data_IF_208547871031
#
_entry.id   IF_208547871031
#
_cell.length_a   1.000
_cell.length_b   1.000
_cell.length_c   1.000
_cell.angle_alpha   90.00
_cell.angle_beta   90.00
_cell.angle_gamma   90.00
#
_symmetry.space_group_name_H-M   'P 1'
#
loop_
_entity.id
_entity.type
_entity.pdbx_description
1 polymer ?
#
# COMPACT_ATOMS: atom_id res chain seq x y z
N UNK A 1 11.04 15.14 7.56
CA UNK A 1 9.91 15.31 6.48
C UNK A 1 9.59 16.86 6.27
N UNK A 2 9.90 17.78 7.63
CA UNK A 2 9.82 19.09 8.14
C UNK A 2 10.54 20.06 6.45
N UNK A 3 11.77 19.71 6.77
CA UNK A 3 12.97 20.70 5.72
C UNK A 3 12.52 20.15 4.34
N UNK A 4 12.46 19.35 4.09
CA UNK A 4 12.13 18.73 2.45
C UNK A 4 10.76 19.01 2.06
N UNK A 5 9.60 19.29 2.83
CA UNK A 5 8.15 19.63 2.92
C UNK A 5 8.54 21.19 2.44
N UNK A 6 9.15 21.78 3.49
CA UNK A 6 9.60 23.84 3.31
C UNK A 6 10.57 23.71 2.65
N UNK A 7 11.50 22.66 1.82
CA UNK A 7 12.00 23.07 0.35
C UNK A 7 11.23 22.81 -1.04
N UNK A 8 10.16 22.14 -1.01
CA UNK A 8 9.11 22.20 -1.75
C UNK A 8 8.46 23.13 -2.08
N UNK A 9 8.25 23.51 -0.83
CA UNK A 9 6.97 24.45 -0.93
C UNK A 9 7.74 25.73 -1.28
N UNK A 10 9.46 26.25 -0.79
CA UNK A 10 10.38 27.32 -1.13
C UNK A 10 9.93 27.55 -2.73
N UNK A 11 10.53 26.13 -3.43
CA UNK A 11 10.65 25.94 -4.66
C UNK A 11 9.63 26.66 -5.51
N UNK A 12 7.94 25.84 -4.78
CA UNK A 12 6.69 26.14 -5.22
C UNK A 12 6.07 27.23 -5.22
N UNK A 13 6.89 28.06 -4.38
CA UNK A 13 6.72 29.53 -4.18
C UNK A 13 6.95 30.85 -5.51
N UNK A 14 7.94 29.99 -5.91
CA UNK A 14 9.25 30.89 -6.77
C UNK A 14 8.34 30.40 -8.54
N UNK A 15 7.75 29.53 -8.45
CA UNK A 15 7.30 29.13 -9.80
C UNK A 15 5.45 29.72 -10.35
N UNK A 16 5.80 30.24 -11.11
CA UNK A 16 4.30 30.85 -11.94
C UNK A 16 3.15 29.74 -11.66
N UNK A 17 2.17 30.57 -11.05
CA UNK A 17 0.84 29.76 -11.51
C UNK A 17 0.76 29.22 -12.48
N UNK A 18 0.52 27.91 -12.48
CA UNK A 18 0.61 27.36 -14.22
C UNK A 18 1.71 26.52 -15.09
N UNK A 19 3.17 27.27 -14.68
CA UNK A 19 4.42 27.38 -15.32
C UNK A 19 4.91 26.18 -14.79
N UNK A 20 4.98 25.73 -13.21
CA UNK A 20 5.38 24.78 -12.49
C UNK A 20 4.88 23.24 -13.33
N UNK A 21 5.99 22.44 -13.15
CA UNK A 21 5.33 21.15 -13.33
C UNK A 21 4.81 20.04 -12.65
N UNK A 22 3.62 19.28 -12.61
CA UNK A 22 2.62 18.44 -11.78
C UNK A 22 3.23 17.96 -10.66
N UNK A 23 4.56 16.97 -10.65
CA UNK A 23 5.55 17.67 -9.24
C UNK A 23 4.97 18.58 -7.96
N UNK A 24 5.95 20.02 -8.71
CA UNK A 24 6.17 21.42 -8.01
C UNK A 24 4.43 21.81 -7.48
N UNK A 25 3.49 21.59 -7.93
CA UNK A 25 1.92 21.98 -7.77
C UNK A 25 1.18 21.04 -6.83
N UNK A 26 1.89 19.62 -7.03
CA UNK A 26 1.50 18.90 -5.92
C UNK A 26 1.55 18.94 -4.99
N UNK A 27 3.23 19.45 -4.97
CA UNK A 27 4.31 19.98 -3.38
C UNK A 27 3.53 20.95 -2.71
N UNK A 28 2.92 21.70 -3.77
CA UNK A 28 2.16 22.99 -2.74
C UNK A 28 1.30 22.83 -1.96
N UNK A 29 0.37 21.70 -2.53
CA UNK A 29 -0.55 21.39 -1.49
C UNK A 29 -0.33 21.04 -0.55
N UNK A 30 0.40 19.92 -0.86
CA UNK A 30 0.91 18.89 0.29
C UNK A 30 1.70 19.90 1.43
N UNK A 31 2.58 21.17 1.09
CA UNK A 31 3.22 21.76 1.75
C UNK A 31 2.42 22.84 2.42
N UNK A 32 1.17 23.47 2.27
CA UNK A 32 0.22 23.96 3.09
C UNK A 32 -0.69 22.93 3.89
N UNK A 33 -0.72 21.34 3.43
CA UNK A 33 -1.04 20.34 4.22
C UNK A 33 -0.17 20.61 5.61
N UNK A 34 0.81 20.18 5.51
CA UNK A 34 1.56 19.96 6.58
C UNK A 34 1.57 20.96 7.38
N UNK A 35 1.20 22.23 7.17
CA UNK A 35 1.42 23.03 8.09
C UNK A 35 -0.03 23.73 8.24
N UNK A 36 -1.04 22.98 7.87
CA UNK A 36 -2.72 23.14 8.17
C UNK A 36 -3.22 24.21 8.13
N UNK A 37 -2.22 25.26 6.92
CA UNK A 37 -3.13 26.20 6.60
C UNK A 37 -4.17 26.34 5.49
N UNK A 38 -4.92 26.18 6.05
CA UNK A 38 -6.10 25.96 5.09
C UNK A 38 -6.56 26.93 4.05
N UNK A 39 -6.45 27.78 4.42
CA UNK A 39 -6.60 29.13 2.47
C UNK A 39 -6.05 28.90 1.88
N UNK A 40 -4.24 28.58 2.24
CA UNK A 40 -3.14 28.30 1.43
C UNK A 40 -3.78 26.50 0.91
N UNK A 41 -4.16 25.72 1.75
CA UNK A 41 -4.68 24.63 0.87
C UNK A 41 -5.66 24.61 -0.06
N UNK A 42 -6.49 25.34 0.04
CA UNK A 42 -7.85 25.71 -1.09
C UNK A 42 -6.86 26.50 -2.46
N UNK A 43 -6.15 27.39 -2.00
CA UNK A 43 -5.59 28.30 -3.47
C UNK A 43 -4.73 27.84 -3.89
N UNK A 44 -3.96 26.58 -3.49
CA UNK A 44 -2.73 25.72 -3.70
C UNK A 44 -3.49 24.63 -4.86
N UNK A 45 -5.02 24.51 -4.28
CA UNK A 45 -5.64 22.99 -5.24
C UNK A 45 -6.21 23.94 -6.01
N UNK A 46 -7.01 25.26 -5.91
CA UNK A 46 -7.06 25.93 -7.32
C UNK A 46 -6.07 26.27 -7.94
N UNK A 47 -4.95 26.39 -7.67
CA UNK A 47 -3.53 26.62 -8.93
C UNK A 47 -3.51 25.23 -9.79
N UNK A 48 -3.52 23.91 -9.53
CA UNK A 48 -3.99 22.66 -9.75
C UNK A 48 -4.47 22.64 -11.51
N UNK A 49 -4.19 22.13 -12.31
CA UNK A 49 -4.76 21.63 -13.41
C UNK A 49 -6.22 21.40 -13.33
N UNK A 50 -7.45 21.59 -14.52
CA UNK A 50 -9.01 21.24 -14.01
C UNK A 50 -8.57 19.71 -14.19
N UNK A 51 -7.83 18.66 -14.96
CA UNK A 51 -7.33 17.50 -15.02
C UNK A 51 -7.17 17.17 -13.13
N UNK A 52 -6.38 17.33 -13.17
CA UNK A 52 -5.94 17.26 -11.94
C UNK A 52 -6.96 17.91 -10.56
N UNK A 53 -7.13 18.67 -10.86
CA UNK A 53 -8.39 18.99 -9.48
C UNK A 53 -9.30 17.96 -9.36
N UNK A 54 -9.95 17.25 -10.34
CA UNK A 54 -10.87 16.01 -10.45
C UNK A 54 -10.14 14.82 -10.05
N UNK A 55 -8.75 14.92 -9.61
CA UNK A 55 -8.54 13.19 -8.70
C UNK A 55 -9.00 13.15 -7.49
N UNK A 56 -9.61 12.21 -7.09
CA UNK A 56 -10.35 11.98 -5.79
C UNK A 56 -9.46 12.66 -4.60
N UNK A 57 -7.97 12.31 -4.97
CA UNK A 57 -7.03 12.90 -3.81
C UNK A 57 -7.03 14.61 -3.72
N UNK A 58 -7.22 15.01 -4.77
CA UNK A 58 -7.54 16.86 -4.41
C UNK A 58 -8.69 17.04 -3.99
N UNK A 59 -9.79 16.41 -4.03
CA UNK A 59 -11.02 16.95 -4.30
C UNK A 59 -11.36 16.50 -2.67
N UNK A 60 -10.78 15.16 -2.09
CA UNK A 60 -10.98 15.35 -0.40
C UNK A 60 -10.02 16.51 0.30
N UNK A 61 -8.93 16.67 -0.23
CA UNK A 61 -8.00 17.71 0.14
C UNK A 61 -8.72 18.81 0.08
N UNK A 62 -9.39 19.26 -0.80
CA UNK A 62 -10.43 20.65 -0.90
C UNK A 62 -11.53 20.65 0.19
N UNK A 63 -12.66 19.37 0.31
CA UNK A 63 -13.18 19.38 1.42
C UNK A 63 -12.15 19.44 2.40
N UNK A 64 -11.55 18.60 2.91
CA UNK A 64 -10.89 19.03 4.09
C UNK A 64 -10.84 20.30 4.72
N UNK A 65 -9.88 21.00 3.56
CA UNK A 65 -9.97 22.66 3.66
C UNK A 65 -11.16 23.20 4.05
N UNK A 66 -11.87 23.14 3.03
CA UNK A 66 -13.06 24.06 3.03
C UNK A 66 -14.26 23.43 4.87
N UNK A 67 -14.10 22.02 5.10
CA UNK A 67 -14.24 21.91 6.36
C UNK A 67 -13.41 22.79 7.31
N UNK A 68 -12.54 22.68 7.39
CA UNK A 68 -11.74 23.11 8.70
C UNK A 68 -11.80 24.68 8.40
N UNK A 69 -12.41 25.58 7.25
CA UNK A 69 -12.74 26.73 7.39
C UNK A 69 -14.15 27.22 7.88
N UNK A 70 -15.25 25.99 7.98
CA UNK A 70 -16.41 26.41 8.56
C UNK A 70 -17.30 26.48 7.51
N UNK A 71 -16.65 26.24 6.27
CA UNK A 71 -17.58 26.62 4.78
C UNK A 71 -17.69 24.57 4.38
N UNK A 72 -19.05 24.24 5.93
CA UNK A 72 -19.28 22.56 5.39
C UNK A 72 -20.27 22.59 4.36
N UNK A 73 -20.95 23.54 3.37
CA UNK A 73 -22.15 22.85 2.83
C UNK A 73 -21.05 22.94 1.41
N UNK A 74 -20.13 23.14 0.94
CA UNK A 74 -18.80 23.13 -0.04
C UNK A 74 -18.27 22.03 0.48
N UNK A 75 -17.71 21.95 1.30
CA UNK A 75 -17.09 20.68 1.82
C UNK A 75 -17.50 19.36 1.21
N UNK A 76 -19.14 19.22 1.62
CA UNK A 76 -19.97 18.27 1.41
C UNK A 76 -19.86 17.90 -0.30
N UNK A 77 -19.85 18.77 -1.07
CA UNK A 77 -19.77 18.87 -2.79
C UNK A 77 -18.50 17.81 -2.86
N UNK A 78 -17.34 18.15 -2.35
CA UNK A 78 -16.17 17.41 -2.73
C UNK A 78 -16.10 16.34 -2.29
N UNK A 79 -16.41 16.59 -0.92
CA UNK A 79 -16.30 14.59 -0.15
C UNK A 79 -17.49 14.04 -0.56
N UNK A 80 -18.57 14.06 -1.13
CA UNK A 80 -19.11 13.35 -2.38
C UNK A 80 -18.54 12.99 -3.15
N UNK A 81 -18.24 14.01 -4.06
CA UNK A 81 -17.55 13.66 -5.43
C UNK A 81 -16.15 12.50 -4.95
N UNK A 82 -15.58 13.34 -4.03
CA UNK A 82 -14.18 11.63 -3.66
C UNK A 82 -14.70 10.41 -3.19
N UNK A 83 -15.96 10.24 -2.97
CA UNK A 83 -16.58 9.16 -2.17
C UNK A 83 -16.74 8.31 -2.99
N UNK A 84 -17.15 8.45 -4.83
CA UNK A 84 -17.27 7.70 -5.58
C UNK A 84 -16.49 6.75 -6.54
N UNK A 85 -15.29 7.21 -5.36
CA UNK A 85 -13.84 6.29 -6.00
C UNK A 85 -13.38 5.20 -5.13
N UNK A 86 -13.17 4.05 -5.76
CA UNK A 86 -12.75 2.78 -4.63
C UNK A 86 -11.00 3.21 -4.43
N UNK A 87 -11.08 3.86 -3.55
CA UNK A 87 -9.30 4.34 -3.57
C UNK A 87 -9.41 4.92 -2.03
N UNK A 88 -8.06 5.25 -0.92
CA UNK A 88 -7.91 5.89 -0.13
C UNK A 88 -9.02 6.92 0.37
N UNK A 89 -8.61 8.19 -0.82
CA UNK A 89 -9.30 8.72 -0.17
C UNK A 89 -10.73 9.32 -0.23
N UNK A 90 -10.90 8.42 -1.50
CA UNK A 90 -12.61 8.00 -1.25
C UNK A 90 -13.16 7.78 -0.55
N UNK A 91 -13.08 6.82 0.04
CA UNK A 91 -13.09 6.01 1.39
C UNK A 91 -12.93 6.89 2.77
N UNK A 92 -11.71 8.10 3.01
CA UNK A 92 -12.40 8.75 3.61
C UNK A 92 -12.91 9.51 3.94
N UNK A 93 -13.17 9.91 2.49
CA UNK A 93 -14.34 11.10 2.32
C UNK A 93 -15.78 10.29 2.47
N UNK A 94 -15.72 9.25 2.34
CA UNK A 94 -17.33 8.35 2.22
C UNK A 94 -17.08 8.35 4.12
N UNK A 95 -16.22 8.20 4.88
CA UNK A 95 -16.27 8.11 6.26
C UNK A 95 -16.80 9.67 6.60
N UNK A 96 -16.19 10.78 6.23
CA UNK A 96 -16.52 11.92 6.47
C UNK A 96 -17.99 12.45 6.31
N UNK A 97 -19.03 11.61 5.21
CA UNK A 97 -20.23 12.12 5.04
C UNK A 97 -21.07 10.83 5.68
N UNK A 98 -20.34 9.91 6.59
CA UNK A 98 -21.43 9.08 7.31
C UNK A 98 -21.83 7.65 5.97
N UNK A 99 -21.47 7.23 4.89
CA UNK A 99 -21.95 6.56 3.75
C UNK A 99 -20.82 5.18 3.80
N UNK A 100 -20.98 4.41 3.28
CA UNK A 100 -20.27 2.97 2.94
C UNK A 100 -19.61 3.41 2.04
N UNK A 101 -18.38 2.40 2.42
CA UNK A 101 -17.49 3.13 1.17
C UNK A 101 -17.78 2.55 -0.41
N UNK A 102 -17.16 2.67 -1.47
CA UNK A 102 -17.89 2.58 -3.14
C UNK A 102 -16.77 1.66 -3.27
N UNK A 103 -17.45 0.29 -2.99
CA UNK A 103 -16.61 -1.23 -3.28
C UNK A 103 -18.00 -1.62 -4.18
N UNK A 104 -17.99 -1.53 -5.47
CA UNK A 104 -18.96 -2.52 -6.21
C UNK A 104 -18.21 -3.51 -6.61
N UNK A 105 -18.72 -4.39 -6.90
CA UNK A 105 -18.24 -5.77 -8.05
C UNK A 105 -19.37 -6.49 -8.79
N UNK A 106 -19.13 -6.43 -9.84
CA UNK A 106 -19.34 -6.69 -11.19
C UNK A 106 -18.47 -7.46 -11.72
N UNK A 107 -19.03 -9.06 -11.92
CA UNK A 107 -18.31 -10.15 -12.29
C UNK A 107 -17.96 -9.65 -13.80
N UNK A 108 -17.32 -10.04 -14.63
CA UNK A 108 -16.89 -9.72 -16.25
C UNK A 108 -17.63 -11.24 -16.66
N UNK A 109 -18.57 -10.59 -17.85
CA UNK A 109 -19.70 -10.86 -18.41
C UNK A 109 -18.55 -11.57 -19.52
N UNK A 110 -18.23 -12.62 -19.42
CA UNK A 110 -16.96 -14.10 -20.11
C UNK A 110 -17.69 -14.73 -20.60
N UNK A 111 -17.91 -15.34 -21.55
CA UNK A 111 -18.75 -16.85 -22.34
C UNK A 111 -17.66 -17.82 -22.26
N UNK A 112 -18.46 -18.77 -21.71
CA UNK A 112 -17.76 -20.43 -22.09
C UNK A 112 -16.95 -20.58 -23.65
N UNK A 113 -17.62 -20.15 -24.62
CA UNK A 113 -17.18 -20.17 -25.79
C UNK A 113 -16.12 -19.51 -26.22
N UNK A 114 -15.84 -18.12 -25.03
CA UNK A 114 -14.92 -16.87 -25.68
C UNK A 114 -13.74 -17.94 -24.45
N UNK A 115 -13.73 -18.17 -23.51
CA UNK A 115 -12.66 -19.22 -22.81
C UNK A 115 -12.45 -20.18 -23.82
N UNK A 116 -13.02 -21.38 -24.31
CA UNK A 116 -12.72 -22.21 -25.10
C UNK A 116 -11.84 -21.90 -26.42
N UNK A 117 -11.88 -20.93 -26.96
CA UNK A 117 -11.32 -20.07 -28.06
C UNK A 117 -9.97 -19.67 -28.19
N UNK A 118 -10.28 -18.80 -26.41
CA UNK A 118 -8.76 -18.33 -26.36
C UNK A 118 -8.31 -19.83 -25.85
N UNK A 119 -8.23 -20.67 -25.53
CA UNK A 119 -7.72 -21.91 -24.70
C UNK A 119 -6.80 -22.79 -25.96
N UNK A 120 -7.80 -22.69 -27.34
CA UNK A 120 -7.55 -23.07 -28.42
C UNK A 120 -6.25 -22.35 -29.19
N UNK A 121 -6.00 -21.16 -28.78
CA UNK A 121 -4.81 -20.31 -28.79
C UNK A 121 -3.27 -21.32 -29.05
N UNK A 122 -2.48 -21.17 -30.47
CA UNK A 122 -1.14 -22.27 -29.89
C UNK A 122 -0.33 -21.35 -28.90
N UNK A 123 -0.50 -20.17 -28.38
CA UNK A 123 0.50 -19.74 -27.36
C UNK A 123 -0.32 -19.99 -25.99
N UNK A 124 -1.96 -20.25 -25.82
CA UNK A 124 -2.11 -20.77 -24.82
C UNK A 124 -2.24 -22.06 -24.51
N UNK A 125 -2.06 -22.91 -25.14
CA UNK A 125 -1.10 -24.37 -25.46
C UNK A 125 0.46 -24.62 -25.08
N UNK A 126 0.89 -23.65 -25.36
CA UNK A 126 2.95 -23.37 -24.86
C UNK A 126 2.42 -22.37 -23.34
N UNK A 127 1.64 -21.84 -23.26
CA UNK A 127 1.60 -21.79 -21.75
C UNK A 127 1.39 -22.45 -20.66
N UNK A 128 0.43 -23.42 -21.18
CA UNK A 128 -0.07 -24.57 -20.35
C UNK A 128 1.08 -25.85 -20.38
N UNK A 129 1.71 -26.17 -21.53
CA UNK A 129 2.92 -26.62 -21.44
C UNK A 129 3.97 -26.61 -20.83
N UNK A 130 4.25 -25.47 -20.58
CA UNK A 130 5.89 -24.56 -20.33
C UNK A 130 4.85 -24.91 -18.83
N UNK A 131 3.91 -24.24 -18.10
CA UNK A 131 3.59 -24.45 -16.71
C UNK A 131 3.92 -25.58 -16.34
N UNK A 132 3.73 -26.80 -16.89
CA UNK A 132 3.33 -28.16 -16.48
C UNK A 132 4.44 -28.88 -16.14
N UNK A 133 5.50 -28.24 -17.61
CA UNK A 133 7.03 -28.34 -17.05
C UNK A 133 7.86 -27.51 -15.95
N UNK A 134 7.22 -26.86 -15.22
CA UNK A 134 8.00 -25.68 -14.14
C UNK A 134 8.64 -24.81 -15.11
N UNK A 135 8.78 -25.10 -16.26
CA UNK A 135 9.41 -23.72 -16.91
C UNK A 135 8.34 -22.22 -17.12
N UNK A 136 8.31 -21.57 -15.70
CA UNK A 136 7.89 -20.38 -15.75
C UNK A 136 8.20 -19.30 -16.54
N UNK A 137 9.39 -19.20 -16.26
CA UNK A 137 10.13 -18.03 -16.93
C UNK A 137 9.60 -17.94 -18.70
N UNK A 138 9.63 -19.22 -19.45
CA UNK A 138 9.25 -19.32 -20.63
C UNK A 138 7.28 -19.24 -20.59
N UNK A 139 7.10 -20.04 -20.03
CA UNK A 139 5.61 -19.73 -19.59
C UNK A 139 5.14 -18.49 -19.68
N UNK A 140 5.54 -17.50 -19.07
CA UNK A 140 5.26 -16.06 -18.17
C UNK A 140 5.79 -14.92 -19.98
N UNK A 141 7.04 -15.49 -20.07
CA UNK A 141 7.55 -15.03 -21.35
C UNK A 141 6.26 -14.84 -22.88
N UNK A 142 5.77 -16.32 -22.47
CA UNK A 142 5.05 -16.60 -23.96
C UNK A 142 3.67 -16.09 -23.74
N UNK A 143 2.87 -15.95 -22.40
CA UNK A 143 2.15 -15.27 -22.23
C UNK A 143 2.07 -13.77 -22.31
N UNK A 144 3.19 -13.38 -22.28
CA UNK A 144 3.41 -11.74 -21.88
C UNK A 144 3.27 -11.27 -23.74
N UNK A 145 3.74 -12.04 -24.53
CA UNK A 145 3.71 -12.18 -25.86
C UNK A 145 2.66 -11.81 -26.62
N UNK A 146 1.97 -13.00 -26.06
CA UNK A 146 0.57 -13.04 -26.59
C UNK A 146 -0.62 -12.14 -26.46
N UNK A 147 -0.42 -11.67 -25.36
CA UNK A 147 -1.11 -10.93 -24.76
C UNK A 147 -1.15 -9.23 -25.41
N UNK A 148 0.38 -9.29 -26.18
CA UNK A 148 0.90 -7.71 -26.11
C UNK A 148 -0.11 -7.06 -27.13
N UNK A 149 -0.73 -7.76 -27.99
CA UNK A 149 -1.49 -6.86 -29.18
C UNK A 149 -2.85 -7.56 -29.03
N UNK A 150 -3.58 -7.99 -27.70
CA UNK A 150 -4.87 -8.34 -27.44
C UNK A 150 -5.64 -6.78 -27.68
N UNK A 151 -6.66 -7.21 -27.93
CA UNK A 151 -7.52 -5.82 -27.36
C UNK A 151 -8.25 -6.01 -25.99
N UNK A 152 -8.99 -4.91 -25.72
CA UNK A 152 -9.62 -4.65 -24.13
C UNK A 152 -10.56 -6.10 -23.56
N UNK A 153 -11.76 -6.73 -24.83
CA UNK A 153 -12.29 -7.25 -24.78
C UNK A 153 -11.78 -8.69 -24.58
N UNK A 154 -10.60 -9.00 -25.16
CA UNK A 154 -9.48 -10.40 -25.21
C UNK A 154 -8.93 -10.32 -23.94
N UNK A 155 -8.28 -9.30 -23.10
CA UNK A 155 -7.76 -9.04 -22.27
C UNK A 155 -8.21 -9.64 -21.45
N UNK A 156 -9.88 -9.17 -21.08
CA UNK A 156 -10.27 -9.62 -20.00
C UNK A 156 -11.20 -11.10 -20.39
N UNK A 157 -11.12 -11.86 -21.02
CA UNK A 157 -11.17 -13.02 -21.40
C UNK A 157 -9.99 -13.86 -20.76
N UNK A 158 -9.09 -13.47 -21.41
CA UNK A 158 -7.73 -13.78 -20.83
C UNK A 158 -7.29 -13.81 -19.13
N UNK A 159 -7.79 -12.62 -18.73
CA UNK A 159 -7.48 -11.99 -16.88
C UNK A 159 -8.54 -13.39 -16.53
N UNK A 160 -9.94 -14.01 -16.86
CA UNK A 160 -10.72 -15.07 -16.32
C UNK A 160 -10.08 -16.34 -15.86
N UNK A 161 -9.55 -16.39 -17.68
CA UNK A 161 -8.68 -17.76 -17.72
C UNK A 161 -7.39 -17.68 -16.81
N UNK A 162 -6.51 -16.99 -16.60
CA UNK A 162 -5.46 -16.71 -15.83
C UNK A 162 -5.98 -16.82 -14.50
N UNK A 163 -6.82 -16.16 -13.96
CA UNK A 163 -7.31 -16.52 -12.50
C UNK A 163 -8.23 -17.96 -12.14
N UNK A 164 -8.52 -18.57 -13.55
CA UNK A 164 -9.43 -19.86 -13.19
C UNK A 164 -8.01 -20.74 -13.16
N UNK A 165 -7.04 -20.80 -13.51
CA UNK A 165 -5.80 -21.57 -13.54
C UNK A 165 -4.46 -21.20 -12.42
N UNK A 166 -5.21 -20.29 -11.48
CA UNK A 166 -4.27 -19.77 -10.43
C UNK A 166 -3.51 -18.69 -10.41
N UNK A 167 -3.13 -18.51 -11.90
CA UNK A 167 -2.02 -17.51 -12.38
C UNK A 167 -2.83 -16.24 -11.89
N UNK A 168 -2.66 -15.68 -10.59
CA UNK A 168 -3.51 -14.42 -10.12
C UNK A 168 -3.10 -12.91 -10.11
N UNK A 169 -1.29 -12.86 -10.25
CA UNK A 169 -0.51 -12.27 -10.85
C UNK A 169 -1.07 -11.94 -12.76
N UNK A 170 -0.67 -12.82 -13.15
CA UNK A 170 -1.35 -12.77 -14.14
C UNK A 170 -2.70 -12.06 -14.55
N UNK A 171 -3.42 -12.94 -14.20
CA UNK A 171 -4.99 -12.29 -14.15
C UNK A 171 -4.97 -10.49 -13.82
N UNK A 172 -4.71 -10.42 -12.73
CA UNK A 172 -4.13 -9.12 -11.96
C UNK A 172 -3.86 -7.72 -13.17
N UNK A 173 -2.29 -8.09 -13.38
CA UNK A 173 -1.65 -7.62 -14.63
C UNK A 173 -2.58 -7.38 -15.92
N UNK A 174 -3.25 -8.63 -16.59
CA UNK A 174 -3.94 -8.62 -17.85
C UNK A 174 -5.34 -7.40 -18.00
N UNK A 175 -5.95 -7.80 -16.54
CA UNK A 175 -7.53 -6.46 -16.47
C UNK A 175 -6.86 -5.50 -16.26
N UNK A 176 -5.95 -5.17 -15.22
CA UNK A 176 -5.36 -3.66 -15.39
C UNK A 176 -4.48 -3.19 -16.43
N UNK A 177 -4.76 -3.36 -17.66
CA UNK A 177 -4.61 -2.70 -19.15
C UNK A 177 -5.67 -2.63 -19.54
N UNK A 178 -7.09 -2.98 -19.12
CA UNK A 178 -8.10 -2.52 -19.20
C UNK A 178 -9.04 -1.29 -18.76
N UNK A 179 -10.22 -1.13 -19.29
CA UNK A 179 -10.47 0.00 -18.22
C UNK A 179 -11.89 -0.47 -17.60
N UNK A 180 -11.80 -1.94 -17.47
CA UNK A 180 -12.97 -2.66 -16.38
C UNK A 180 -12.03 -2.91 -15.11
N UNK A 181 -12.80 -2.35 -14.24
CA UNK A 181 -11.89 -2.85 -12.77
C UNK A 181 -12.88 -3.12 -11.82
N UNK A 182 -14.57 -3.92 -12.28
CA UNK A 182 -15.07 -4.19 -11.36
C UNK A 182 -15.85 -5.90 -10.76
N UNK A 183 -14.85 -6.33 -11.50
CA UNK A 183 -14.28 -7.85 -10.94
C UNK A 183 -13.29 -8.44 -9.84
N UNK A 184 -14.20 -8.07 -8.68
CA UNK A 184 -13.03 -7.96 -7.35
C UNK A 184 -12.74 -9.41 -7.33
N UNK A 185 -13.71 -10.27 -7.97
CA UNK A 185 -12.49 -11.69 -8.16
C UNK A 185 -11.47 -12.18 -8.67
N UNK A 186 -11.41 -11.46 -9.74
CA UNK A 186 -10.35 -11.25 -10.53
C UNK A 186 -9.31 -10.26 -10.09
N UNK A 187 -9.26 -9.00 -9.60
CA UNK A 187 -8.39 -8.17 -8.76
C UNK A 187 -8.02 -8.13 -7.51
N UNK A 188 -9.12 -9.07 -6.59
CA UNK A 188 -8.59 -9.20 -5.28
C UNK A 188 -8.64 -10.78 -4.88
N UNK A 189 -8.53 -11.85 -5.61
CA UNK A 189 -8.41 -13.14 -5.55
C UNK A 189 -7.66 -13.30 -3.78
N UNK A 190 -8.57 -14.42 -3.31
CA UNK A 190 -8.02 -15.04 -2.11
C UNK A 190 -7.57 -16.61 -1.31
N UNK A 191 -6.35 -16.26 -2.57
CA UNK A 191 -5.70 -17.89 -2.53
C UNK A 191 -5.00 -17.81 -1.19
N UNK A 192 -4.56 -19.15 -0.59
CA UNK A 192 -3.90 -20.12 0.26
C UNK A 192 -4.56 -19.11 1.31
N UNK A 193 -5.61 -19.51 1.67
CA UNK A 193 -6.74 -18.55 2.89
C UNK A 193 -6.37 -19.66 4.31
N UNK A 194 -6.36 -20.57 4.37
CA UNK A 194 -5.91 -21.47 5.44
C UNK A 194 -4.46 -20.82 5.79
N UNK A 195 -3.46 -20.65 5.44
CA UNK A 195 -2.47 -20.42 5.40
C UNK A 195 -2.39 -18.95 5.59
N UNK A 196 -2.89 -18.16 4.92
CA UNK A 196 -2.93 -16.57 5.47
C UNK A 196 -3.81 -16.27 6.87
N UNK A 197 -5.59 -16.86 7.37
CA UNK A 197 -5.83 -16.92 8.19
C UNK A 197 -5.34 -17.55 9.65
N UNK A 198 -4.28 -18.61 8.98
CA UNK A 198 -3.57 -19.38 10.74
C UNK A 198 -2.57 -18.26 11.31
N UNK A 199 -2.09 -17.76 9.79
CA UNK A 199 -0.52 -16.94 10.52
C UNK A 199 -1.22 -15.68 10.66
N UNK A 200 -2.02 -14.92 10.35
CA UNK A 200 -2.43 -13.43 11.00
C UNK A 200 -3.31 -13.71 12.00
N UNK A 201 -4.03 -14.78 12.49
CA UNK A 201 -4.76 -14.82 13.61
C UNK A 201 -3.66 -15.43 15.03
N UNK A 202 -2.36 -16.03 14.25
CA UNK A 202 -1.44 -16.51 15.13
C UNK A 202 -0.62 -15.14 15.91
N UNK A 203 -1.16 -13.74 15.26
CA UNK A 203 0.20 -12.84 15.23
C UNK A 203 -1.04 -11.47 15.30
N UNK A 204 -2.21 -11.77 15.83
CA UNK A 204 -3.50 -10.73 15.97
C UNK A 204 -3.20 -9.70 15.00
N UNK A 205 -3.25 -10.23 13.53
CA UNK A 205 -3.39 -8.97 12.19
C UNK A 205 -4.65 -9.64 11.57
N UNK A 206 -5.12 -8.82 11.31
CA UNK A 206 -6.54 -8.83 10.42
C UNK A 206 -5.99 -9.36 8.76
N UNK A 207 -6.68 -10.82 8.45
CA UNK A 207 -6.13 -11.69 7.47
C UNK A 207 -6.67 -10.71 6.15
N UNK A 208 -7.76 -9.58 6.15
CA UNK A 208 -7.40 -8.50 5.04
C UNK A 208 -6.20 -7.84 4.97
N UNK A 209 -5.77 -7.24 5.98
CA UNK A 209 -4.86 -6.33 5.99
C UNK A 209 -3.11 -7.27 5.11
N UNK A 210 -3.41 -8.49 5.94
CA UNK A 210 -2.35 -9.38 4.94
C UNK A 210 -2.66 -9.86 3.23
N UNK A 211 -4.01 -10.11 2.93
CA UNK A 211 -3.66 -9.72 1.96
C UNK A 211 -3.47 -9.02 0.84
N UNK A 212 -4.25 -7.81 1.42
CA UNK A 212 -3.99 -6.17 0.76
C UNK A 212 -2.20 -6.37 0.32
N UNK A 213 -1.31 -6.68 1.48
CA UNK A 213 -0.25 -6.68 1.64
C UNK A 213 0.32 -7.30 0.75
N UNK A 214 -0.03 -9.07 0.34
CA UNK A 214 0.43 -9.68 -0.77
C UNK A 214 -0.18 -9.40 -1.87
N UNK A 215 -1.22 -8.88 -1.95
CA UNK A 215 -2.07 -8.17 -3.52
C UNK A 215 -0.87 -6.65 -3.75
N UNK A 216 -0.25 -6.00 -2.92
CA UNK A 216 0.69 -5.17 -3.23
C UNK A 216 2.00 -5.30 -3.88
N UNK A 217 2.31 -6.11 -3.00
CA UNK A 217 3.74 -7.22 -2.88
C UNK A 217 4.28 -7.63 -4.21
N UNK A 218 3.06 -8.93 -4.62
CA UNK A 218 3.26 -9.82 -5.70
C UNK A 218 1.91 -9.89 -6.33
N UNK A 219 1.43 -9.59 -6.10
CA UNK A 219 -0.48 -9.78 -6.57
C UNK A 219 -0.38 -11.52 -6.91
N UNK A 220 -0.18 -11.73 -5.68
CA UNK A 220 -0.09 -13.16 -5.33
C UNK A 220 0.86 -14.35 -6.46
N UNK A 221 1.59 -13.69 -7.05
CA UNK A 221 2.85 -14.35 -7.28
C UNK A 221 4.00 -15.11 -6.44
N UNK A 222 3.61 -16.26 -6.66
CA UNK A 222 4.30 -17.22 -5.74
C UNK A 222 5.64 -17.17 -5.81
N UNK A 223 6.25 -17.37 -7.24
CA UNK A 223 7.38 -17.26 -7.84
C UNK A 223 7.80 -15.74 -7.99
N UNK A 224 7.07 -14.76 -7.19
CA UNK A 224 7.66 -13.55 -7.65
C UNK A 224 9.46 -13.04 -7.27
N UNK A 225 10.21 -12.58 -7.91
CA UNK A 225 11.28 -11.61 -7.69
C UNK A 225 11.26 -10.52 -8.26
N UNK A 226 11.80 -9.51 -7.23
CA UNK A 226 12.13 -8.20 -7.65
C UNK A 226 13.68 -8.24 -8.29
N UNK A 227 13.94 -6.65 -8.98
CA UNK A 227 15.11 -6.71 -9.07
C UNK A 227 16.06 -6.48 -8.13
N UNK A 228 15.70 -6.10 -7.12
CA UNK A 228 16.45 -5.73 -5.61
C UNK A 228 16.53 -6.74 -4.43
N UNK A 229 15.97 -8.26 -5.13
CA UNK A 229 16.26 -9.32 -4.39
C UNK A 229 14.82 -9.73 -3.70
N UNK A 230 13.93 -9.22 -3.54
CA UNK A 230 13.32 -9.42 -2.76
C UNK A 230 12.32 -10.43 -3.46
N UNK A 231 11.86 -11.67 -2.40
CA UNK A 231 11.51 -12.90 -2.83
C UNK A 231 9.66 -13.45 -2.28
N UNK A 232 9.06 -13.93 -3.43
CA UNK A 232 7.63 -14.08 -3.32
C UNK A 232 6.37 -13.57 -2.48
N UNK A 233 5.41 -14.13 -2.30
CA UNK A 233 4.18 -13.70 -2.14
C UNK A 233 3.93 -12.25 -1.18
N UNK A 234 5.36 -12.15 -0.09
CA UNK A 234 5.42 -11.00 0.01
C UNK A 234 6.21 -10.03 0.36
N UNK A 235 6.51 -10.35 -0.75
CA UNK A 235 8.13 -9.76 -1.81
C UNK A 235 9.68 -9.68 0.01
N UNK A 236 9.80 -10.84 0.84
CA UNK A 236 10.83 -10.96 1.59
C UNK A 236 12.28 -10.62 1.14
N UNK A 237 12.86 -9.37 1.56
CA UNK A 237 14.10 -9.81 1.57
C UNK A 237 14.99 -10.99 2.12
N UNK A 238 15.84 -11.77 1.45
CA UNK A 238 16.33 -12.70 2.08
C UNK A 238 17.10 -12.83 3.80
N UNK A 239 17.73 -11.14 3.96
CA UNK A 239 18.35 -10.31 5.29
C UNK A 239 16.83 -10.84 6.10
N UNK A 240 16.14 -9.81 5.60
CA UNK A 240 15.14 -9.75 6.31
C UNK A 240 14.34 -10.87 7.34
N UNK A 241 14.00 -12.15 5.74
CA UNK A 241 13.59 -13.07 6.37
C UNK A 241 14.52 -14.18 7.26
N UNK A 242 15.69 -14.29 7.47
CA UNK A 242 16.68 -14.65 8.01
C UNK A 242 16.67 -14.20 9.49
N UNK A 243 16.62 -13.31 9.72
CA UNK A 243 16.37 -12.04 10.64
C UNK A 243 14.86 -12.43 11.73
N UNK A 244 13.91 -12.61 10.92
CA UNK A 244 12.40 -12.62 11.00
C UNK A 244 12.52 -14.64 11.56
N UNK A 245 12.86 -15.45 11.01
CA UNK A 245 12.98 -16.66 11.27
C UNK A 245 13.22 -16.94 12.70
N UNK A 246 14.95 -16.29 12.81
CA UNK A 246 14.80 -16.18 14.61
C UNK A 246 14.47 -15.47 15.48
N UNK A 247 13.52 -14.26 15.25
CA UNK A 247 12.76 -13.96 16.27
C UNK A 247 11.48 -14.71 16.63
N UNK A 248 11.43 -15.47 15.47
CA UNK A 248 10.16 -17.15 15.59
C UNK A 248 10.82 -17.49 16.11
N UNK A 249 11.93 -18.49 16.55
CA UNK A 249 12.82 -19.25 16.78
C UNK A 249 12.59 -20.67 15.85
N UNK A 250 12.81 -19.90 14.43
CA UNK A 250 12.69 -20.86 13.04
C UNK A 250 14.50 -20.70 12.40
N UNK A 251 14.19 -22.10 11.60
CA UNK A 251 15.28 -22.19 10.92
C UNK A 251 15.33 -20.72 9.86
N UNK A 252 16.64 -20.23 9.31
CA UNK A 252 16.13 -19.60 8.34
C UNK A 252 16.20 -20.07 7.12
N UNK A 253 15.26 -19.47 6.64
CA UNK A 253 15.12 -20.17 4.90
C UNK A 253 15.72 -20.36 4.25
N UNK A 254 15.73 -20.97 3.22
CA UNK A 254 16.53 -20.65 2.15
C UNK A 254 15.78 -19.95 1.01
N UNK A 255 16.37 -19.39 -0.45
CA UNK A 255 15.94 -18.61 -1.01
C UNK A 255 15.15 -19.74 -1.92
N UNK A 256 15.16 -20.72 -2.04
CA UNK A 256 13.85 -21.76 -2.66
C UNK A 256 12.48 -21.87 -1.82
N UNK A 257 12.95 -21.67 -0.25
CA UNK A 257 11.78 -22.15 0.41
C UNK A 257 11.06 -21.04 0.60
N UNK A 258 11.93 -19.44 0.59
CA UNK A 258 10.72 -18.17 0.48
C UNK A 258 9.55 -18.27 -0.82
N UNK A 259 10.09 -18.93 -1.56
CA UNK A 259 9.38 -19.38 -2.97
C UNK A 259 8.24 -20.12 -3.14
N UNK A 260 8.12 -20.91 -1.60
CA UNK A 260 6.54 -21.69 -1.35
C UNK A 260 5.87 -20.68 -0.82
N UNK A 261 4.67 -20.62 -1.20
CA UNK A 261 3.23 -20.03 -0.19
C UNK A 261 3.26 -19.85 1.41
N UNK A 262 3.62 -21.20 1.80
CA UNK A 262 3.31 -21.66 3.49
C UNK A 262 4.32 -20.71 3.97
N UNK A 263 5.72 -21.20 3.57
CA UNK A 263 6.82 -20.67 4.33
C UNK A 263 7.16 -18.94 4.14
N UNK A 264 6.68 -18.09 3.11
CA UNK A 264 6.60 -17.08 2.42
C UNK A 264 5.51 -16.24 3.50
N UNK A 265 4.55 -16.54 3.30
CA UNK A 265 3.00 -15.90 4.25
C UNK A 265 3.59 -15.99 5.85
N UNK A 266 4.04 -17.25 6.29
CA UNK A 266 4.31 -17.57 7.59
C UNK A 266 5.30 -16.42 8.18
N UNK A 267 6.38 -16.06 7.41
CA UNK A 267 7.99 -15.14 7.45
C UNK A 267 7.49 -14.22 7.43
N UNK A 268 6.55 -13.65 6.25
CA UNK A 268 6.05 -12.24 6.18
C UNK A 268 4.82 -11.82 7.09
N UNK A 269 4.13 -12.67 7.33
CA UNK A 269 3.01 -12.32 8.67
C UNK A 269 3.82 -12.01 10.09
N UNK A 270 5.04 -12.85 10.05
CA UNK A 270 6.00 -12.50 11.44
C UNK A 270 6.74 -11.70 11.00
N UNK A 271 6.75 -10.99 10.52
CA UNK A 271 7.50 -9.07 9.77
C UNK A 271 7.14 -7.95 9.92
N UNK A 272 5.47 -8.43 9.92
CA UNK A 272 4.75 -7.55 9.61
C UNK A 272 4.07 -7.33 10.94
N UNK A 273 3.89 -8.40 11.82
CA UNK A 273 3.55 -8.18 13.32
C UNK A 273 5.09 -7.47 13.86
N UNK A 274 5.88 -7.97 13.86
CA UNK A 274 6.92 -7.35 14.55
C UNK A 274 7.24 -5.51 14.23
N UNK A 275 6.99 -5.67 12.94
CA UNK A 275 6.25 -3.81 12.11
C UNK A 275 5.35 -3.06 13.09
N UNK A 276 4.35 -3.95 13.20
CA UNK A 276 2.97 -3.27 14.25
C UNK A 276 3.28 -3.17 15.52
N UNK A 277 4.35 -4.45 16.32
CA UNK A 277 4.24 -4.08 17.71
C UNK A 277 5.31 -3.06 18.07
N UNK A 278 6.34 -2.77 16.93
CA UNK A 278 7.44 -1.83 16.81
C UNK A 278 6.81 -0.82 17.10
N UNK A 279 5.96 -0.20 15.94
CA UNK A 279 4.94 1.28 16.06
C UNK A 279 3.61 1.26 16.80
N UNK A 280 3.67 0.37 17.57
CA UNK A 280 2.07 0.19 18.42
C UNK A 280 0.91 -0.05 17.79
N UNK A 281 0.64 -0.51 16.82
CA UNK A 281 -0.07 -0.39 16.21
C UNK A 281 -0.69 0.05 14.89
N UNK A 282 0.50 1.63 14.88
CA UNK A 282 0.39 2.21 14.14
C UNK A 282 0.59 1.89 12.57
N UNK A 283 -0.27 1.45 11.45
CA UNK A 283 -0.38 0.83 10.20
C UNK A 283 0.14 1.42 9.37
N UNK A 284 0.13 2.77 9.10
CA UNK A 284 1.16 3.55 7.60
C UNK A 284 2.55 3.76 8.78
N UNK A 285 2.74 3.72 9.85
CA UNK A 285 4.14 3.73 9.81
C UNK A 285 4.76 2.15 9.57
N UNK A 286 4.38 1.09 9.90
CA UNK A 286 4.41 -0.52 9.83
C UNK A 286 4.76 -0.69 8.37
N UNK A 287 3.66 -0.10 7.05
CA UNK A 287 3.71 -0.40 5.86
C UNK A 287 4.79 0.30 5.40
N UNK A 288 5.15 1.99 5.67
CA UNK A 288 6.21 2.56 5.30
C UNK A 288 7.53 1.79 5.74
N UNK A 289 7.54 1.38 6.80
CA UNK A 289 8.79 0.71 7.40
C UNK A 289 9.13 -0.58 6.70
N UNK A 290 7.59 -1.50 6.44
CA UNK A 290 7.34 -2.48 5.20
C UNK A 290 8.86 -2.26 4.11
N UNK A 291 7.77 -1.44 3.15
CA UNK A 291 8.41 -1.15 1.86
C UNK A 291 9.67 -0.12 2.04
N UNK A 292 9.77 0.79 2.74
CA UNK A 292 10.78 1.64 2.49
C UNK A 292 12.04 1.78 4.00
N UNK A 293 11.71 0.50 4.65
CA UNK A 293 12.60 0.09 6.11
C UNK A 293 12.10 1.63 7.02
N UNK A 294 12.70 0.86 8.41
CA UNK A 294 12.25 1.50 9.48
C UNK A 294 13.02 3.00 9.40
N UNK A 295 14.18 3.03 9.32
CA UNK A 295 15.54 4.19 9.43
C UNK A 295 14.48 5.17 8.56
N UNK A 296 13.55 5.25 7.48
CA UNK A 296 13.26 6.26 6.81
C UNK A 296 11.90 6.79 7.94
N UNK A 297 11.53 5.57 7.95
CA UNK A 297 9.90 6.10 9.05
C UNK A 297 10.21 7.23 10.43
N UNK A 298 11.74 7.04 10.79
CA UNK A 298 12.12 7.82 11.99
C UNK A 298 12.37 9.56 11.03
N UNK A 299 12.91 9.20 9.86
CA UNK A 299 12.99 10.75 9.35
C UNK A 299 11.65 11.48 9.00
N UNK A 300 10.48 10.49 8.92
CA UNK A 300 9.01 10.71 8.25
C UNK A 300 8.74 11.50 9.71
N UNK A 301 8.56 10.92 10.77
CA UNK A 301 7.82 11.39 12.20
C UNK A 301 8.27 12.88 12.16
N UNK A 302 7.17 13.46 12.62
CA UNK A 302 7.16 14.41 12.85
C UNK A 302 8.04 15.23 14.70
N UNK A 303 8.28 16.14 14.29
CA UNK A 303 9.17 16.32 15.85
C UNK A 303 8.84 17.06 16.81
N UNK A 304 7.76 18.19 16.95
CA UNK A 304 7.24 18.26 18.33
C UNK A 304 5.60 17.58 18.65
N UNK A 305 4.54 17.80 17.56
CA UNK A 305 3.78 17.31 17.96
C UNK A 305 2.85 16.52 17.08
N UNK A 306 1.69 15.14 17.26
CA UNK A 306 1.28 14.35 16.69
C UNK A 306 0.37 15.41 15.36
N UNK A 307 0.67 14.16 14.21
CA UNK A 307 0.02 14.92 13.08
C UNK A 307 -1.48 14.40 12.49
N UNK A 308 -2.26 14.64 11.90
CA UNK A 308 -3.35 13.87 11.82
C UNK A 308 -2.93 12.57 10.44
N UNK A 309 -3.42 11.28 10.58
CA UNK A 309 -2.69 10.62 9.99
C UNK A 309 -2.59 10.61 8.45
N UNK A 310 -3.83 11.40 7.87
CA UNK A 310 -3.84 11.70 6.35
C UNK A 310 -3.29 12.52 5.93
N UNK A 311 -3.07 13.57 6.60
CA UNK A 311 -1.87 14.52 6.17
C UNK A 311 -0.28 14.14 6.34
N UNK A 312 0.44 13.11 7.15
CA UNK A 312 1.32 12.52 7.96
C UNK A 312 1.23 11.38 6.05
N UNK A 313 0.93 10.75 5.63
CA UNK A 313 0.32 9.90 5.09
C UNK A 313 0.46 10.80 3.28
N UNK A 314 0.25 11.59 3.33
CA UNK A 314 -0.13 12.84 1.95
C UNK A 314 1.35 13.10 1.76
N UNK A 315 2.34 13.65 2.88
CA UNK A 315 3.22 14.12 3.17
C UNK A 315 4.57 13.18 3.14
N UNK A 316 4.47 11.75 2.81
CA UNK A 316 5.77 11.01 2.48
C UNK A 316 6.16 11.43 1.66
N UNK A 317 7.43 11.34 1.78
CA UNK A 317 8.22 12.00 0.79
C UNK A 317 8.71 11.10 -0.30
N UNK A 318 8.77 9.69 -0.23
CA UNK A 318 8.36 9.07 -1.35
C UNK A 318 7.14 8.69 -1.93
N UNK A 319 7.50 9.14 -3.27
CA UNK A 319 5.68 8.45 -3.98
C UNK A 319 5.52 7.22 -3.88
N UNK A 320 6.47 6.71 -4.23
CA UNK A 320 6.18 4.83 -4.40
C UNK A 320 5.68 4.81 -3.16
N UNK A 321 6.10 4.97 -2.07
CA UNK A 321 5.59 4.07 -0.35
C UNK A 321 4.47 4.99 0.00
N UNK A 322 4.50 5.90 -0.24
CA UNK A 322 2.80 6.78 -0.43
C UNK A 322 1.77 6.18 -0.64
N UNK A 323 1.94 6.39 -2.24
CA UNK A 323 0.90 4.80 -2.77
C UNK A 323 0.78 3.68 -2.74
N UNK A 324 1.62 3.19 -1.61
CA UNK A 324 2.02 1.91 -1.13
C UNK A 324 1.33 1.47 -0.16
N UNK A 325 1.18 2.88 0.93
CA UNK A 325 0.24 2.49 2.12
C UNK A 325 -1.30 3.30 1.87
N UNK A 326 -1.56 4.12 0.72
CA UNK A 326 -2.73 4.54 0.23
C UNK A 326 -3.47 3.26 -0.16
N UNK A 327 -2.43 2.46 -0.68
CA UNK A 327 -3.23 1.16 -1.67
C UNK A 327 -3.47 -0.20 -0.97
N UNK A 328 -2.87 -0.07 0.25
CA UNK A 328 -2.55 -1.34 0.52
C UNK A 328 -4.19 -1.11 2.14
N UNK A 329 -4.36 -0.07 2.11
CA UNK A 329 -4.91 0.71 3.18
C UNK A 329 -6.97 0.61 2.73
N UNK A 330 -6.68 0.72 1.43
CA UNK A 330 -7.76 0.72 0.50
C UNK A 330 -7.82 -0.54 0.02
N UNK A 331 -7.06 -1.90 -0.17
CA UNK A 331 -7.12 -2.87 -0.45
C UNK A 331 -7.67 -3.75 0.38
N UNK A 332 -7.17 -3.60 1.77
CA UNK A 332 -7.70 -3.87 3.02
C UNK A 332 -9.33 -4.22 2.95
N UNK A 333 -10.18 -2.51 2.54
CA UNK A 333 -11.39 -2.37 2.88
C UNK A 333 -12.17 -3.48 2.03
N UNK A 334 -11.00 -3.65 0.72
CA UNK A 334 -11.67 -4.66 -0.78
C UNK A 334 -11.92 -5.59 0.07
N UNK A 335 -10.62 -6.34 0.97
CA UNK A 335 -10.82 -7.83 1.26
C UNK A 335 -11.45 -8.10 2.34
N UNK A 336 -11.94 -7.00 3.04
CA UNK A 336 -12.97 -7.29 4.36
C UNK A 336 -14.26 -7.82 3.45
N UNK A 337 -14.60 -6.76 2.63
CA UNK A 337 -15.67 -7.22 1.89
C UNK A 337 -15.38 -8.56 0.97
N UNK A 338 -14.57 -8.74 0.38
CA UNK A 338 -14.07 -10.47 -0.31
C UNK A 338 -14.43 -11.64 0.39
N UNK A 339 -13.89 -11.76 2.09
CA UNK A 339 -14.12 -12.59 3.10
C UNK A 339 -14.89 -12.64 3.62
N UNK A 340 -16.27 -11.94 3.67
CA UNK A 340 -17.38 -11.70 4.45
C UNK A 340 -17.57 -10.77 5.29
N UNK A 341 -16.54 -10.09 5.54
CA UNK A 341 -16.26 -9.25 6.93
C UNK A 341 -17.10 -7.85 6.89
N UNK A 342 -17.61 -7.56 7.96
CA UNK A 342 -17.97 -5.97 8.13
C UNK A 342 -16.54 -4.64 7.41
N UNK A 343 -16.97 -3.95 6.52
CA UNK A 343 -15.92 -3.32 6.29
C UNK A 343 -15.74 -2.40 7.21
N UNK A 344 -14.53 -2.22 7.71
CA UNK A 344 -13.94 -1.19 8.53
C UNK A 344 -13.47 0.28 7.92
N UNK A 345 -14.05 1.27 8.75
CA UNK A 345 -14.01 2.41 8.58
C UNK A 345 -12.70 2.67 8.08
N UNK A 346 -11.83 3.44 6.80
CA UNK A 346 -10.43 3.66 6.73
C UNK A 346 -9.53 4.57 7.83
N UNK A 347 -10.65 5.42 8.20
CA UNK A 347 -10.36 6.17 9.66
C UNK A 347 -9.90 5.48 10.67
N UNK A 348 -10.87 4.21 10.91
CA UNK A 348 -10.20 3.63 12.16
C UNK A 348 -8.90 2.64 12.44
N UNK A 349 -8.61 2.52 10.71
CA UNK A 349 -7.13 2.13 10.79
C UNK A 349 -5.89 3.23 10.81
N UNK A 350 -6.21 4.44 11.55
CA UNK A 350 -5.55 5.69 10.89
C UNK A 350 -5.28 5.96 12.62
N UNK A 351 -4.90 5.79 13.15
CA UNK A 351 -3.90 6.91 14.51
C UNK A 351 -2.71 7.83 14.08
N UNK A 352 -3.47 8.92 14.89
CA UNK A 352 -2.54 10.34 14.44
C UNK A 352 -1.00 9.96 14.46
N UNK A 353 0.14 10.59 14.04
CA UNK A 353 1.17 9.96 13.61
C UNK A 353 1.82 10.26 14.74
N UNK A 354 2.62 9.62 15.70
CA UNK A 354 2.44 10.20 17.12
C UNK A 354 4.79 10.96 16.50
N UNK A 355 5.12 11.62 17.15
CA UNK A 355 6.46 12.75 17.49
C UNK A 355 7.54 11.95 17.39
N UNK A 356 8.86 11.94 16.92
CA UNK A 356 9.89 11.21 17.02
C UNK A 356 10.22 10.88 18.77
N UNK A 357 9.97 9.84 19.48
CA UNK A 357 11.10 10.04 20.71
C UNK A 357 11.83 10.25 20.62
N UNK A 358 12.96 11.15 20.93
CA UNK A 358 14.16 11.63 21.13
C UNK A 358 14.42 10.90 22.38
N UNK A 359 15.15 9.48 22.69
CA UNK A 359 15.43 9.29 23.87
C UNK A 359 16.81 10.01 24.13
N UNK A 360 16.66 10.93 24.84
CA UNK A 360 17.60 11.65 26.16
C UNK A 360 18.79 10.50 26.35
N UNK A 361 20.17 10.71 25.82
CA UNK A 361 21.10 9.90 25.97
C UNK A 361 21.23 9.95 27.20
N UNK A 362 21.47 8.29 28.11
CA UNK A 362 21.22 8.56 29.56
C UNK A 362 22.68 9.45 29.97
N UNK A 363 21.85 10.76 30.85
CA UNK A 363 22.92 10.94 31.21
C UNK A 363 23.29 10.05 32.67
N UNK A 364 24.39 9.29 31.89
CA UNK A 364 25.46 8.52 32.75
C UNK A 364 25.80 9.29 34.28
N UNK A 365 25.20 9.21 35.05
CA UNK A 365 25.76 9.73 36.77
C UNK A 365 26.82 9.07 37.23
N UNK A 366 28.29 10.41 37.04
CA UNK A 366 29.36 10.33 37.41
C UNK A 366 29.43 9.48 38.82
N UNK A 367 30.43 8.26 38.29
CA UNK A 367 30.58 6.96 38.90
C UNK A 367 31.69 7.90 39.75
N UNK A 368 30.89 8.16 41.68
CA UNK A 368 31.15 8.82 42.52
C UNK A 368 32.75 7.60 42.53
N UNK A 369 34.29 7.77 42.37
CA UNK A 369 35.13 7.33 42.53
C UNK A 369 35.49 6.96 44.66
N UNK A 370 34.72 6.09 44.66
CA UNK A 370 35.37 5.88 46.64
C UNK A 370 37.05 5.32 46.32
N UNK A 371 37.66 6.07 46.29
CA UNK A 371 38.74 5.42 47.16
C UNK A 371 39.25 5.07 48.49
N UNK A 372 39.27 3.83 48.14
CA UNK A 372 39.37 3.24 49.51
C UNK A 372 40.78 3.98 49.84
N UNK A 373 40.43 4.70 51.47
CA UNK A 373 41.80 4.77 52.10
C UNK A 373 42.30 3.61 53.07
N UNK A 374 43.49 2.98 52.81
CA UNK A 374 44.30 2.22 53.45
C UNK A 374 44.91 3.07 54.62
N UNK A 375 45.33 2.87 55.65
CA UNK A 375 45.97 3.79 56.51
C UNK A 375 47.91 3.20 57.26
N UNK A 376 48.55 3.83 57.21
CA UNK A 376 49.76 3.32 58.10
C UNK A 376 49.24 3.17 58.97
N UNK A 377 49.36 2.51 60.08
CA UNK A 377 50.49 3.06 61.72
C UNK A 377 48.86 2.32 62.69
#
# INVERSE_FOLDING_TARGET
>A
MQRHVDGHRRLAALAEAGTADRDMRQWRVRGALWHQEWEQVVAAVDGLTLEEQVEEDWQYWRARALEALGRNDEAQVFYHLAAQHRSFYGFLAAARVNRAPHIVSEPLDVTAEELAAMEQLPAMRRVREFTALGMNVEARREWRDALGRMDARTLRVAAKMAHAWGWYDQAILALGRTDYLDDLEVRFPTPFRDEVESYAEKRNIDPAFVYAVMRQESAFGVQARSHVGALGLMQLMPATAKRTARSIKERAPSRAELLTAEKNIRIGTAYLSELLEKYRGNRFFALAAYNAGPQRVTRWQPHAEPIPADIWVANVTFGETREYIERILAYTAVYERRLGRTVTPVTDWLADAPPRVIREASNSEPKTDMAQVTPPG
#
